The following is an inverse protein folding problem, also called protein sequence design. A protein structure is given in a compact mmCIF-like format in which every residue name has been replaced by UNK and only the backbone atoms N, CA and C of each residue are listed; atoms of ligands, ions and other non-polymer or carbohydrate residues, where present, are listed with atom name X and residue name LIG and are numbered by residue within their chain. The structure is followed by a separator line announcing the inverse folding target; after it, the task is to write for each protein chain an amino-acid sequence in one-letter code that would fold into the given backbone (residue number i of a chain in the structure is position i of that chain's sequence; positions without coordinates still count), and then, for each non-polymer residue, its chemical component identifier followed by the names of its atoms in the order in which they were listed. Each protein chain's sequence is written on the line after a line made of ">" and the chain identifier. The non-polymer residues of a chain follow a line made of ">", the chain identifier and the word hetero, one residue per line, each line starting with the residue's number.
data_IF_858414730614
#
_entry.id   IF_858414730614
#
_cell.length_a   1.000
_cell.length_b   1.000
_cell.length_c   1.000
_cell.angle_alpha   90.00
_cell.angle_beta   90.00
_cell.angle_gamma   90.00
#
_symmetry.space_group_name_H-M   'P 1'
#
loop_
_entity.id
_entity.type
_entity.pdbx_description
1 polymer ?
#
# COMPACT_ATOMS: atom_id res chain seq x y z
N UNK A 1 20.47 16.03 -16.54
CA UNK A 1 21.84 16.80 -16.34
C UNK A 1 22.26 16.32 -14.65
N UNK A 2 23.17 15.42 -14.84
CA UNK A 2 23.67 15.07 -13.52
C UNK A 2 24.98 16.38 -13.27
N UNK A 3 24.98 17.19 -11.97
CA UNK A 3 25.95 17.95 -11.10
C UNK A 3 26.21 17.42 -9.98
N UNK A 4 27.67 17.58 -9.92
CA UNK A 4 27.89 16.60 -8.35
C UNK A 4 28.75 18.19 -7.87
N UNK A 5 29.02 18.61 -6.81
CA UNK A 5 29.27 19.76 -6.55
C UNK A 5 30.31 19.58 -5.05
N UNK A 6 31.35 19.90 -4.91
CA UNK A 6 32.09 19.33 -3.17
C UNK A 6 32.13 21.01 -2.74
N UNK A 7 31.96 21.02 -1.74
CA UNK A 7 32.27 22.25 -1.08
C UNK A 7 33.69 22.33 -0.37
N UNK A 8 34.70 23.60 -0.23
CA UNK A 8 35.38 23.24 0.78
C UNK A 8 35.64 23.03 2.00
N UNK A 9 34.31 22.69 2.77
CA UNK A 9 34.02 21.76 3.90
C UNK A 9 33.60 20.24 3.80
N UNK A 10 34.15 19.95 2.82
CA UNK A 10 33.84 18.12 2.35
C UNK A 10 32.21 17.95 2.47
N UNK A 11 31.61 18.76 1.94
CA UNK A 11 30.05 18.90 1.86
C UNK A 11 29.81 18.60 0.56
N UNK A 12 29.42 17.21 0.07
CA UNK A 12 29.04 16.74 -1.39
C UNK A 12 27.54 16.98 -1.44
N UNK A 13 27.22 18.17 -3.13
CA UNK A 13 25.67 18.18 -3.03
C UNK A 13 25.96 17.42 -4.75
N UNK A 14 24.82 16.42 -4.77
CA UNK A 14 24.48 15.65 -5.91
C UNK A 14 23.01 16.08 -6.44
N UNK A 15 22.92 16.93 -7.83
CA UNK A 15 21.65 17.97 -8.26
C UNK A 15 21.07 16.78 -9.29
N UNK A 16 20.29 16.18 -9.35
CA UNK A 16 19.28 15.11 -10.63
C UNK A 16 18.31 14.92 -10.26
N UNK A 17 17.12 15.03 -11.14
CA UNK A 17 16.24 15.29 -10.91
C UNK A 17 15.36 13.46 -10.48
N UNK A 18 16.20 11.99 -11.04
CA UNK A 18 16.22 11.06 -10.77
C UNK A 18 17.01 10.88 -9.41
N UNK A 19 15.92 10.12 -8.94
CA UNK A 19 16.19 9.97 -7.25
C UNK A 19 17.18 8.44 -7.57
N UNK A 20 16.61 7.68 -8.37
CA UNK A 20 17.17 6.41 -8.74
C UNK A 20 19.16 6.31 -9.15
N UNK A 21 19.36 7.42 -10.12
CA UNK A 21 20.66 7.62 -10.65
C UNK A 21 21.06 8.41 -9.37
N UNK A 22 21.10 9.16 -8.66
CA UNK A 22 21.38 9.81 -7.29
C UNK A 22 21.59 8.62 -6.43
N UNK A 23 20.92 8.02 -6.45
CA UNK A 23 21.13 7.02 -5.46
C UNK A 23 22.30 5.74 -5.31
N UNK A 24 22.00 5.38 -6.84
CA UNK A 24 23.31 4.77 -7.51
C UNK A 24 24.79 5.62 -7.38
N UNK A 25 25.00 6.79 -7.54
CA UNK A 25 25.92 7.77 -7.32
C UNK A 25 26.48 7.53 -6.28
N UNK A 26 25.18 7.93 -4.85
CA UNK A 26 25.70 7.70 -3.63
C UNK A 26 26.46 6.12 -2.87
N UNK A 27 26.01 5.39 -3.30
CA UNK A 27 26.24 4.34 -3.12
C UNK A 27 27.69 3.65 -3.47
N UNK A 28 27.92 4.53 -5.60
CA UNK A 28 29.25 3.76 -5.74
C UNK A 28 30.48 4.79 -5.11
N UNK A 29 30.21 6.02 -5.09
CA UNK A 29 30.90 6.77 -4.13
C UNK A 29 31.50 6.00 -2.74
N UNK A 30 30.46 5.57 -2.17
CA UNK A 30 30.52 5.13 -0.71
C UNK A 30 31.59 3.63 -0.76
N UNK A 31 30.68 3.03 -1.54
CA UNK A 31 31.73 1.70 -1.86
C UNK A 31 33.41 2.17 -2.05
N UNK A 32 33.41 3.21 -3.31
CA UNK A 32 35.07 3.48 -3.68
C UNK A 32 35.70 3.66 -2.75
N UNK A 33 35.21 4.62 -1.46
CA UNK A 33 36.23 5.25 -0.67
C UNK A 33 35.73 4.15 0.76
N UNK A 34 35.22 3.64 0.95
CA UNK A 34 34.51 2.14 1.95
C UNK A 34 34.24 3.10 2.84
N UNK A 35 33.18 4.10 2.69
CA UNK A 35 32.82 4.29 3.87
C UNK A 35 31.25 3.74 4.07
N UNK A 36 31.32 3.34 5.41
CA UNK A 36 30.24 2.22 6.32
C UNK A 36 29.02 2.95 6.42
N UNK A 37 28.95 4.33 6.35
CA UNK A 37 27.97 4.99 6.86
C UNK A 37 27.53 6.46 6.21
N UNK A 38 26.62 7.00 5.51
CA UNK A 38 26.16 8.29 4.92
C UNK A 38 24.26 8.44 5.40
N UNK A 39 24.63 9.47 5.81
CA UNK A 39 23.29 9.89 6.21
C UNK A 39 23.30 11.66 5.33
N UNK A 40 22.19 11.70 4.74
CA UNK A 40 21.65 12.48 3.41
C UNK A 40 20.19 13.16 3.78
N UNK A 41 20.46 14.55 3.32
CA UNK A 41 19.08 15.32 3.25
C UNK A 41 18.75 15.67 1.48
N UNK A 42 17.52 14.91 1.42
CA UNK A 42 17.24 14.45 0.29
C UNK A 42 15.93 15.79 -0.16
N UNK A 43 16.16 16.62 -1.44
CA UNK A 43 14.67 16.91 -1.99
C UNK A 43 14.29 16.37 -3.44
N UNK A 44 13.01 15.95 -3.41
CA UNK A 44 13.01 15.26 -5.00
C UNK A 44 11.20 15.65 -5.06
N UNK A 45 10.75 17.17 -5.38
CA UNK A 45 9.26 17.37 -5.16
C UNK A 45 8.94 16.92 -5.84
N UNK A 46 9.16 16.35 -7.14
CA UNK A 46 8.49 15.46 -8.09
C UNK A 46 7.78 14.34 -7.39
N UNK A 47 9.13 13.36 -6.94
CA UNK A 47 8.78 11.96 -6.11
C UNK A 47 8.29 12.16 -5.38
N UNK A 48 7.97 13.49 -4.52
CA UNK A 48 6.99 13.63 -3.04
C UNK A 48 5.61 13.94 -3.46
N UNK A 49 5.48 14.78 -4.66
CA UNK A 49 4.32 14.78 -5.33
C UNK A 49 3.22 13.30 -5.68
N UNK A 50 4.44 12.48 -6.26
CA UNK A 50 3.83 11.08 -6.87
C UNK A 50 3.62 10.22 -5.44
N UNK A 51 4.19 10.04 -4.46
CA UNK A 51 3.91 9.71 -3.09
C UNK A 51 3.08 10.04 -2.54
N UNK A 52 2.41 11.35 -2.62
CA UNK A 52 1.75 11.78 -1.98
C UNK A 52 0.30 11.50 -2.32
N UNK A 53 -0.09 11.42 -3.43
CA UNK A 53 -0.59 11.46 -4.79
C UNK A 53 -0.57 9.39 -4.68
N UNK A 54 0.38 8.21 -4.65
CA UNK A 54 -0.24 7.22 -3.99
C UNK A 54 -0.62 6.77 -2.78
N UNK A 55 -0.01 7.56 -1.55
CA UNK A 55 -0.14 7.38 -0.11
C UNK A 55 -1.66 7.83 -0.28
N UNK A 56 -2.30 8.70 -0.81
CA UNK A 56 -4.10 8.99 -1.22
C UNK A 56 -4.81 8.22 -1.75
N UNK A 57 -4.39 7.24 -3.09
CA UNK A 57 -5.12 6.41 -3.50
C UNK A 57 -5.00 5.10 -2.63
N UNK A 58 -4.05 4.88 -1.82
CA UNK A 58 -3.85 3.80 -0.49
C UNK A 58 -4.96 4.07 0.43
N UNK A 59 -4.80 5.05 1.20
CA UNK A 59 -6.35 5.57 1.75
C UNK A 59 -7.58 5.12 1.57
N UNK A 60 -8.07 5.16 0.08
CA UNK A 60 -8.81 5.44 -0.23
C UNK A 60 -9.28 3.70 -0.79
N UNK A 61 -8.32 2.80 -1.15
CA UNK A 61 -8.45 1.58 -1.26
C UNK A 61 -8.52 0.51 0.27
N UNK A 62 -7.92 1.63 1.29
CA UNK A 62 -7.97 0.39 2.11
C UNK A 62 -9.72 0.80 2.66
N UNK A 63 -10.13 2.17 2.81
CA UNK A 63 -11.77 2.68 2.91
C UNK A 63 -12.47 1.54 2.58
N UNK A 64 -12.16 1.38 1.08
CA UNK A 64 -13.40 1.19 0.53
C UNK A 64 -12.96 -1.02 0.68
N UNK A 65 -12.02 -1.51 1.13
CA UNK A 65 -11.35 -3.21 1.47
C UNK A 65 -12.42 -2.84 2.82
N UNK A 66 -12.78 -1.89 3.85
CA UNK A 66 -12.91 -2.07 5.21
C UNK A 66 -15.07 -2.36 4.63
N UNK A 67 -14.86 -1.20 3.90
CA UNK A 67 -16.30 -1.25 3.35
C UNK A 67 -16.90 -2.77 2.84
N UNK A 68 -16.40 -3.04 1.74
CA UNK A 68 -16.81 -4.57 1.10
C UNK A 68 -16.60 -5.35 2.36
N UNK A 69 -15.73 -5.31 3.09
CA UNK A 69 -15.56 -6.80 3.99
C UNK A 69 -16.74 -6.46 5.34
N UNK A 70 -17.28 -5.86 5.68
CA UNK A 70 -18.34 -5.09 6.31
C UNK A 70 -20.23 -5.68 5.27
N UNK A 71 -19.87 -5.17 3.93
CA UNK A 71 -21.13 -5.89 3.11
C UNK A 71 -21.27 -7.17 2.66
N UNK A 72 -19.94 -7.87 2.85
CA UNK A 72 -19.77 -9.09 2.66
C UNK A 72 -20.34 -9.67 3.79
N UNK A 73 -19.81 -9.30 5.10
CA UNK A 73 -20.08 -10.03 6.79
C UNK A 73 -21.55 -10.24 6.18
N UNK A 74 -22.43 -8.86 6.26
CA UNK A 74 -23.60 -8.62 6.50
C UNK A 74 -24.61 -9.81 5.22
N UNK A 75 -23.90 -9.84 3.85
CA UNK A 75 -24.51 -10.75 3.03
C UNK A 75 -24.30 -12.30 3.33
N UNK A 76 -23.09 -12.61 3.70
CA UNK A 76 -23.36 -14.18 4.71
C UNK A 76 -24.30 -14.19 5.64
N UNK A 77 -24.53 -13.76 6.42
CA UNK A 77 -25.20 -13.77 7.16
C UNK A 77 -26.92 -13.62 6.60
N UNK A 78 -27.39 -12.61 5.91
CA UNK A 78 -28.67 -13.16 5.37
C UNK A 78 -28.23 -14.26 4.04
N UNK A 79 -27.65 -14.44 3.66
CA UNK A 79 -27.25 -16.22 3.04
C UNK A 79 -27.94 -17.35 4.28
N UNK A 80 -27.34 -17.53 5.51
CA UNK A 80 -27.30 -18.43 6.46
C UNK A 80 -29.24 -18.37 6.72
N UNK A 81 -29.43 -16.91 7.23
CA UNK A 81 -30.59 -16.95 7.49
C UNK A 81 -31.25 -17.20 6.72
N UNK A 82 -31.40 -16.86 5.36
CA UNK A 82 -32.46 -17.72 3.97
C UNK A 82 -32.06 -19.08 4.27
N UNK A 83 -30.86 -19.75 4.38
CA UNK A 83 -30.46 -20.99 4.43
C UNK A 83 -31.70 -21.85 5.08
N UNK A 84 -31.76 -21.41 7.09
CA UNK A 84 -32.20 -21.80 7.68
C UNK A 84 -33.87 -21.76 7.74
N UNK A 85 -34.21 -20.76 7.01
CA UNK A 85 -35.65 -20.69 7.16
C UNK A 85 -36.36 -21.64 5.36
N UNK A 86 -35.67 -21.39 4.49
CA UNK A 86 -35.33 -23.03 3.31
C UNK A 86 -35.69 -23.60 3.87
N UNK A 87 -35.01 -24.68 4.71
CA UNK A 87 -34.85 -25.79 5.69
C UNK A 87 -35.92 -26.04 6.45
N UNK A 88 -36.37 -24.77 7.22
CA UNK A 88 -37.74 -24.87 8.21
C UNK A 88 -38.76 -25.28 7.23
N UNK A 89 -39.11 -24.65 6.42
CA UNK A 89 -40.13 -24.49 5.26
C UNK A 89 -40.12 -26.31 4.63
N UNK A 90 -38.88 -26.68 4.31
CA UNK A 90 -38.73 -27.83 3.32
C UNK A 90 -39.34 -28.99 4.60
N UNK A 91 -39.08 -29.35 5.92
CA UNK A 91 -39.25 -29.74 7.20
C UNK A 91 -41.14 -29.78 7.40
N UNK A 92 -41.38 -28.71 7.41
CA UNK A 92 -43.26 -28.33 7.59
C UNK A 92 -44.10 -28.70 6.21
N UNK A 93 -42.88 -28.99 5.54
CA UNK A 93 -43.94 -29.54 3.89
C UNK A 93 -43.99 -28.23 3.23
N UNK A 94 -43.89 -27.07 3.26
CA UNK A 94 -44.52 -26.04 2.71
C UNK A 94 -43.69 -25.67 1.46
N UNK A 95 -43.57 -26.40 0.46
CA UNK A 95 -43.42 -26.33 -0.24
C UNK A 95 -43.12 -25.06 -1.24
N UNK A 96 -44.30 -24.18 -1.68
CA UNK A 96 -44.64 -23.09 -2.38
C UNK A 96 -43.24 -22.24 -1.36
N UNK A 97 -43.74 -21.85 -0.38
CA UNK A 97 -42.32 -21.24 0.36
C UNK A 97 -40.99 -21.72 0.46
N UNK A 98 -40.49 -22.84 0.28
CA UNK A 98 -39.58 -23.31 0.14
C UNK A 98 -38.72 -23.25 -1.24
N UNK A 99 -39.31 -22.76 -2.65
CA UNK A 99 -39.27 -22.67 -3.96
C UNK A 99 -38.84 -20.91 -3.73
N UNK A 100 -39.40 -20.07 -2.93
CA UNK A 100 -39.17 -18.91 -3.09
C UNK A 100 -37.87 -18.50 -1.85
N UNK A 101 -37.64 -19.16 -1.17
CA UNK A 101 -36.23 -18.88 -0.42
C UNK A 101 -34.88 -19.62 -1.15
N UNK A 102 -35.15 -20.72 -1.97
CA UNK A 102 -34.42 -20.53 -2.51
C UNK A 102 -33.89 -20.24 -3.94
N UNK A 103 -35.17 -19.72 -4.63
CA UNK A 103 -34.89 -18.42 -5.47
C UNK A 103 -34.39 -16.96 -4.97
N UNK A 104 -34.68 -16.68 -3.47
CA UNK A 104 -33.91 -15.74 -2.81
C UNK A 104 -32.35 -15.41 -2.86
N UNK A 105 -31.83 -17.04 -2.23
CA UNK A 105 -30.93 -17.96 -1.94
C UNK A 105 -29.69 -17.56 -2.95
N UNK A 106 -30.24 -17.85 -4.14
CA UNK A 106 -29.85 -17.67 -5.82
C UNK A 106 -29.26 -16.33 -5.94
N UNK A 107 -30.07 -15.64 -5.59
CA UNK A 107 -30.01 -14.10 -5.77
C UNK A 107 -28.57 -13.71 -4.96
N UNK A 108 -29.25 -13.91 -3.76
CA UNK A 108 -28.26 -13.79 -2.48
C UNK A 108 -26.73 -14.56 -3.18
N UNK A 109 -26.72 -15.38 -3.33
CA UNK A 109 -24.72 -15.99 -4.07
C UNK A 109 -24.94 -15.32 -5.01
N UNK A 110 -25.45 -15.36 -6.13
CA UNK A 110 -25.11 -14.28 -7.10
C UNK A 110 -24.54 -12.85 -6.58
N UNK A 111 -25.00 -12.11 -6.13
CA UNK A 111 -25.06 -10.90 -5.82
C UNK A 111 -23.22 -10.81 -4.85
N UNK A 112 -23.54 -12.44 -4.49
CA UNK A 112 -22.15 -12.47 -2.98
C UNK A 112 -20.91 -12.45 -4.19
N UNK A 113 -21.22 -13.42 -5.15
CA UNK A 113 -19.81 -13.69 -6.40
C UNK A 113 -19.53 -12.65 -6.68
N UNK A 114 -20.53 -11.70 -7.10
CA UNK A 114 -20.05 -10.69 -7.76
C UNK A 114 -19.02 -9.73 -7.17
N UNK A 115 -20.20 -9.67 -5.52
CA UNK A 115 -18.90 -8.53 -4.36
C UNK A 115 -17.72 -9.37 -4.19
N UNK A 116 -17.38 -10.40 -4.45
CA UNK A 116 -16.57 -11.10 -4.00
C UNK A 116 -15.30 -10.88 -5.16
N UNK A 117 -16.06 -10.48 -6.49
CA UNK A 117 -15.20 -10.69 -7.41
C UNK A 117 -14.33 -9.02 -7.47
N UNK A 118 -15.44 -8.03 -6.97
CA UNK A 118 -14.75 -6.99 -7.24
C UNK A 118 -14.16 -6.84 -5.42
N UNK A 119 -14.26 -7.38 -4.57
CA UNK A 119 -13.50 -7.32 -3.33
C UNK A 119 -11.71 -7.81 -4.44
N UNK A 120 -11.43 -9.00 -4.69
CA UNK A 120 -10.39 -9.62 -6.05
C UNK A 120 -9.48 -8.44 -5.86
N UNK A 121 -10.18 -8.16 -7.09
CA UNK A 121 -9.60 -6.79 -7.42
C UNK A 121 -9.53 -5.27 -7.05
N UNK A 122 -10.18 -5.38 -5.95
CA UNK A 122 -9.76 -4.11 -5.18
C UNK A 122 -8.35 -4.80 -4.68
N UNK A 123 -7.94 -5.66 -4.28
CA UNK A 123 -6.62 -6.39 -3.38
C UNK A 123 -5.69 -6.62 -4.49
N UNK A 124 -6.03 -7.12 -5.73
CA UNK A 124 -4.63 -6.93 -6.42
C UNK A 124 -4.33 -5.56 -6.57
N UNK A 125 -5.26 -4.30 -6.87
CA UNK A 125 -4.81 -3.46 -7.13
C UNK A 125 -3.59 -2.60 -6.28
N UNK A 126 -4.36 -2.99 -4.34
CA UNK A 126 -4.03 -2.46 -3.11
C UNK A 126 -2.52 -3.42 -3.67
N UNK A 127 -2.33 -4.10 -3.61
CA UNK A 127 -1.48 -5.33 -3.34
C UNK A 127 0.11 -4.33 -4.83
N UNK A 128 -0.30 -4.02 -5.83
CA UNK A 128 0.28 -3.32 -6.78
C UNK A 128 0.67 -1.67 -6.50
N UNK A 129 -0.01 -1.04 -6.02
CA UNK A 129 0.38 0.33 -5.20
C UNK A 129 1.22 -0.11 -4.24
N UNK A 130 1.27 -0.90 -3.00
CA UNK A 130 1.83 -1.12 -2.20
C UNK A 130 3.29 -1.54 -2.57
N UNK A 131 3.61 -2.41 -3.89
CA UNK A 131 4.62 -2.20 -4.62
C UNK A 131 5.39 -1.69 -5.14
N UNK A 132 5.04 -0.30 -5.68
CA UNK A 132 5.38 0.87 -6.02
C UNK A 132 5.93 1.57 -4.66
N UNK A 133 4.80 1.85 -3.87
CA UNK A 133 5.53 2.00 -2.56
C UNK A 133 6.52 1.66 -1.75
N UNK A 134 6.73 0.49 -1.90
CA UNK A 134 7.80 -0.04 -1.41
C UNK A 134 8.91 -0.08 -2.42
N UNK A 135 8.93 0.24 -3.22
CA UNK A 135 10.07 0.68 -4.61
C UNK A 135 10.33 2.57 -4.24
N UNK A 136 9.46 3.10 -3.79
CA UNK A 136 9.72 4.18 -4.06
C UNK A 136 10.35 4.54 -2.23
N UNK A 137 10.16 4.09 -1.47
CA UNK A 137 11.13 3.76 -0.34
C UNK A 137 12.27 3.08 -0.37
N UNK A 138 12.51 2.37 -0.66
CA UNK A 138 13.82 1.91 -1.07
C UNK A 138 14.80 2.87 -2.10
N UNK A 139 14.09 3.70 -3.30
CA UNK A 139 15.25 4.56 -3.79
C UNK A 139 15.26 5.40 -2.56
N UNK A 140 14.41 6.20 -1.88
CA UNK A 140 14.91 6.92 -1.06
C UNK A 140 15.67 6.52 0.47
N UNK A 141 16.22 4.93 0.38
CA UNK A 141 16.89 4.47 1.35
C UNK A 141 18.28 4.36 1.01
N UNK A 142 18.16 4.27 -0.52
CA UNK A 142 19.47 4.48 -1.73
C UNK A 142 20.09 5.52 -1.59
N UNK A 143 19.20 6.31 -1.14
CA UNK A 143 20.43 7.69 -0.82
C UNK A 143 21.11 7.88 0.44
N UNK A 144 21.35 6.95 1.21
CA UNK A 144 21.41 6.69 2.24
C UNK A 144 22.78 5.75 2.34
N UNK A 145 23.59 5.56 3.36
CA UNK A 145 24.36 3.97 3.42
C UNK A 145 24.49 3.77 4.49
N UNK A 146 24.42 2.32 4.90
CA UNK A 146 24.75 1.85 6.09
C UNK A 146 23.17 2.15 7.34
N UNK A 147 23.60 1.90 8.32
CA UNK A 147 22.43 1.95 9.62
C UNK A 147 21.51 3.40 9.23
N UNK A 148 21.80 4.38 8.65
CA UNK A 148 20.71 5.38 8.16
C UNK A 148 19.83 4.78 7.17
N UNK A 149 20.24 4.11 6.40
CA UNK A 149 19.52 3.54 5.18
C UNK A 149 18.36 2.29 6.40
N UNK A 150 18.40 1.49 6.88
CA UNK A 150 18.33 0.62 7.62
C UNK A 150 16.98 1.45 8.54
N UNK A 151 17.57 2.60 8.91
CA UNK A 151 16.26 3.54 9.73
C UNK A 151 14.94 4.04 9.27
N UNK A 152 15.64 4.33 7.99
CA UNK A 152 14.35 4.80 7.55
C UNK A 152 13.49 3.74 6.71
N UNK A 153 14.05 2.29 6.16
CA UNK A 153 12.74 1.60 5.94
C UNK A 153 12.27 1.35 6.68
N UNK A 154 12.85 0.84 8.21
CA UNK A 154 12.01 0.71 9.56
C UNK A 154 10.83 1.60 9.88
N UNK A 155 11.19 2.99 10.29
CA UNK A 155 10.43 4.03 10.24
C UNK A 155 9.22 3.67 9.12
N UNK A 156 9.67 3.85 7.50
CA UNK A 156 8.24 3.89 6.29
C UNK A 156 7.55 2.70 6.91
N UNK A 157 8.41 1.32 7.53
CA UNK A 157 6.96 0.40 7.74
C UNK A 157 6.67 0.52 9.04
N UNK A 158 6.72 1.34 10.10
CA UNK A 158 5.91 1.55 10.88
C UNK A 158 5.20 2.30 10.96
N UNK A 159 5.46 3.62 9.84
CA UNK A 159 4.64 4.32 9.49
C UNK A 159 3.23 4.00 8.39
N UNK A 160 3.70 2.71 7.81
CA UNK A 160 2.55 2.12 7.25
C UNK A 160 1.74 1.34 7.93
N UNK A 161 2.17 0.75 9.00
CA UNK A 161 1.96 0.43 9.99
C UNK A 161 0.87 0.60 10.94
N UNK A 162 1.08 1.97 11.08
CA UNK A 162 0.72 3.38 11.84
C UNK A 162 -0.56 3.44 11.24
N UNK A 163 -1.18 3.36 9.80
CA UNK A 163 -1.46 3.74 8.74
C UNK A 163 -1.46 5.87 8.63
N UNK A 164 -0.22 6.42 9.11
CA UNK A 164 0.75 7.55 8.99
C UNK A 164 0.72 7.80 7.90
N UNK A 165 0.25 7.70 6.66
CA UNK A 165 1.07 7.97 5.86
C UNK A 165 1.49 9.24 5.20
N UNK A 166 1.16 10.42 6.03
CA UNK A 166 1.77 11.75 5.90
C UNK A 166 3.43 12.17 6.25
N UNK A 167 3.87 11.35 7.07
CA UNK A 167 5.04 11.03 7.78
C UNK A 167 6.12 10.21 6.69
N UNK A 168 5.08 9.75 5.63
CA UNK A 168 6.05 8.87 4.76
C UNK A 168 7.34 9.60 3.74
N UNK A 169 6.80 11.16 3.34
CA UNK A 169 7.57 12.01 3.04
C UNK A 169 8.23 12.56 3.31
N UNK A 170 8.33 13.03 4.86
CA UNK A 170 9.09 13.86 5.60
C UNK A 170 10.00 12.29 6.27
N UNK A 171 10.17 11.38 6.34
CA UNK A 171 10.94 10.34 6.46
C UNK A 171 11.46 9.96 5.13
N UNK A 172 11.71 10.30 3.93
CA UNK A 172 12.31 9.94 3.33
C UNK A 172 13.09 11.28 2.61
N UNK A 173 12.96 12.44 2.78
CA UNK A 173 13.27 13.72 2.64
C UNK A 173 14.81 13.95 3.41
N UNK A 174 14.19 13.83 4.96
CA UNK A 174 15.09 13.89 6.31
C UNK A 174 15.77 13.16 6.80
N UNK A 175 15.30 11.51 6.48
CA UNK A 175 15.78 10.84 7.77
C UNK A 175 15.04 10.70 9.50
N UNK A 176 15.36 10.04 10.01
CA UNK A 176 14.95 9.60 11.45
C UNK A 176 15.91 10.17 12.42
#
# INVERSE_FOLDING_TARGET
>A
MLFIEMDNSGKVTVRNDDMELVGNVIQAIAEYFQITTISSIANFPAAMKALAELTEKLNEMFALRDQLSAAMAERVNSVKEMLVRAEDARIIGQIQMMRKYYLKLQNLNQAMVAEHRVRCNNHEQLLRTLRELNKTIEKGARLRVGDPASKVVAACRNAIAEENFDMLPKIILFGV
#
